data_IF_802520054973
#
_entry.id   IF_802520054973
#
_cell.length_a   1.000
_cell.length_b   1.000
_cell.length_c   1.000
_cell.angle_alpha   90.00
_cell.angle_beta   90.00
_cell.angle_gamma   90.00
#
_symmetry.space_group_name_H-M   'P 1'
#
loop_
_entity.id
_entity.type
_entity.pdbx_description
1 polymer ?
#
# COMPACT_ATOMS: atom_id res chain seq x y z
N UNK A 1 30.73 4.75 -14.97
CA UNK A 1 30.06 5.15 -15.97
C UNK A 1 30.79 3.74 -17.21
N UNK A 2 32.20 4.20 -17.33
CA UNK A 2 32.56 3.40 -18.18
C UNK A 2 32.98 1.65 -18.55
N UNK A 3 32.68 1.82 -16.86
CA UNK A 3 32.66 -0.09 -16.25
C UNK A 3 31.45 -0.94 -16.53
N UNK A 4 29.93 0.10 -16.75
CA UNK A 4 29.65 -0.25 -16.77
C UNK A 4 28.98 -0.69 -18.55
N UNK A 5 29.56 0.06 -19.45
CA UNK A 5 29.69 0.00 -20.66
C UNK A 5 30.18 -1.00 -21.49
N UNK A 6 31.73 -1.02 -20.95
CA UNK A 6 32.09 -2.23 -20.91
C UNK A 6 31.86 -3.65 -20.00
N UNK A 7 31.13 -3.85 -19.67
CA UNK A 7 30.71 -5.01 -18.86
C UNK A 7 29.38 -5.33 -19.74
N UNK A 8 28.74 -4.38 -20.74
CA UNK A 8 27.69 -4.35 -21.29
C UNK A 8 27.96 -4.68 -23.02
N UNK A 9 29.03 -4.45 -23.47
CA UNK A 9 29.34 -4.46 -25.09
C UNK A 9 29.17 -6.23 -25.02
N UNK A 10 29.57 -7.49 -24.65
CA UNK A 10 29.11 -8.55 -24.86
C UNK A 10 27.70 -8.79 -25.25
N UNK A 11 26.73 -8.40 -24.51
CA UNK A 11 25.20 -8.59 -25.29
C UNK A 11 25.08 -7.52 -26.25
N UNK A 12 25.58 -6.92 -26.87
CA UNK A 12 25.42 -5.90 -28.09
C UNK A 12 24.93 -6.90 -29.55
N UNK A 13 25.56 -8.05 -29.87
CA UNK A 13 25.43 -8.89 -30.76
C UNK A 13 23.42 -9.46 -30.72
N UNK A 14 23.48 -9.25 -29.34
CA UNK A 14 21.98 -10.25 -28.98
C UNK A 14 20.67 -9.03 -29.27
N UNK A 15 20.54 -7.75 -28.42
CA UNK A 15 20.36 -6.31 -28.27
C UNK A 15 19.88 -6.28 -30.03
N UNK A 16 20.43 -6.39 -30.97
CA UNK A 16 20.49 -6.20 -32.45
C UNK A 16 19.42 -6.81 -32.96
N UNK A 17 20.13 -8.45 -32.57
CA UNK A 17 18.81 -9.08 -33.40
C UNK A 17 17.73 -9.55 -32.37
N UNK A 18 17.16 -8.91 -31.59
CA UNK A 18 15.39 -9.13 -30.63
C UNK A 18 15.04 -8.91 -32.07
N UNK A 19 13.73 -9.63 -31.82
CA UNK A 19 12.88 -10.30 -31.90
C UNK A 19 11.89 -8.68 -32.37
N UNK A 20 11.46 -8.96 -33.61
CA UNK A 20 10.79 -7.27 -34.00
C UNK A 20 9.73 -7.74 -33.07
N UNK A 21 8.90 -8.45 -32.32
CA UNK A 21 7.38 -8.05 -31.29
C UNK A 21 8.51 -7.48 -30.07
N UNK A 22 9.61 -7.83 -29.51
CA UNK A 22 10.35 -7.40 -28.48
C UNK A 22 11.08 -6.04 -28.69
N UNK A 23 11.26 -5.69 -29.87
CA UNK A 23 11.89 -4.39 -30.31
C UNK A 23 10.68 -3.45 -30.57
N UNK A 24 9.71 -3.92 -30.98
CA UNK A 24 8.17 -2.78 -31.23
C UNK A 24 7.66 -2.57 -29.90
N UNK A 25 7.67 -3.55 -28.75
CA UNK A 25 7.59 -2.97 -27.41
C UNK A 25 8.89 -2.24 -27.00
N UNK A 26 9.56 -2.27 -26.68
CA UNK A 26 11.41 -1.57 -26.15
C UNK A 26 10.89 -0.44 -27.13
N UNK A 27 10.51 0.02 -28.29
CA UNK A 27 10.39 1.33 -28.96
C UNK A 27 9.07 1.64 -28.31
N UNK A 28 8.00 1.15 -27.84
CA UNK A 28 6.74 1.64 -27.57
C UNK A 28 6.98 1.99 -26.10
N UNK A 29 7.46 1.69 -25.31
CA UNK A 29 7.68 1.85 -23.98
C UNK A 29 8.54 2.86 -23.53
N UNK A 30 9.86 3.07 -24.31
CA UNK A 30 11.37 4.17 -23.96
C UNK A 30 11.39 5.07 -25.26
N UNK A 31 10.28 5.26 -26.14
CA UNK A 31 10.55 5.66 -27.46
C UNK A 31 12.05 5.48 -28.39
N UNK A 32 11.65 5.54 -29.55
CA UNK A 32 12.95 5.26 -30.80
C UNK A 32 14.82 5.58 -30.16
N UNK A 33 14.37 6.96 -30.02
CA UNK A 33 15.59 8.01 -29.42
C UNK A 33 16.55 6.61 -28.26
N UNK A 34 15.38 6.47 -27.06
CA UNK A 34 16.12 6.22 -25.94
C UNK A 34 16.24 4.31 -26.24
N UNK A 35 15.15 3.83 -26.88
CA UNK A 35 15.99 2.57 -27.14
C UNK A 35 17.08 1.96 -27.87
N UNK A 36 17.46 3.02 -29.15
CA UNK A 36 18.69 3.10 -29.72
C UNK A 36 19.71 3.10 -28.79
N UNK A 37 20.02 4.58 -27.85
CA UNK A 37 20.54 4.95 -27.01
C UNK A 37 21.17 3.48 -26.25
N UNK A 38 19.70 3.38 -25.81
CA UNK A 38 19.90 2.33 -24.42
C UNK A 38 20.22 0.72 -24.68
N UNK A 39 19.28 0.28 -25.57
CA UNK A 39 19.52 -1.19 -25.89
C UNK A 39 20.56 -1.49 -27.13
N UNK A 40 20.56 -0.71 -28.28
CA UNK A 40 21.37 -0.80 -29.48
C UNK A 40 22.66 -0.67 -29.15
N UNK A 41 22.97 0.51 -28.97
CA UNK A 41 24.27 1.24 -28.61
C UNK A 41 24.47 1.04 -27.24
N UNK A 42 24.03 0.40 -26.10
CA UNK A 42 24.45 -0.12 -24.93
C UNK A 42 25.03 1.26 -24.04
N UNK A 43 24.42 2.36 -24.44
CA UNK A 43 25.03 3.62 -24.01
C UNK A 43 24.52 4.17 -22.20
N UNK A 44 24.86 3.51 -21.02
CA UNK A 44 24.27 3.97 -20.26
C UNK A 44 24.53 5.85 -19.74
N UNK A 45 25.12 5.98 -20.09
CA UNK A 45 25.76 7.53 -19.77
C UNK A 45 24.94 8.81 -20.17
N UNK A 46 23.94 8.46 -20.78
CA UNK A 46 22.37 9.20 -21.30
C UNK A 46 21.73 9.10 -19.78
N UNK A 47 21.76 10.42 -19.34
CA UNK A 47 21.51 10.59 -17.70
C UNK A 47 19.59 10.19 -18.36
N UNK A 48 19.47 10.59 -19.47
CA UNK A 48 17.79 11.75 -19.84
C UNK A 48 17.07 10.19 -19.91
N UNK A 49 17.60 9.34 -20.71
CA UNK A 49 17.19 8.11 -21.50
C UNK A 49 17.13 6.85 -20.24
N UNK A 50 18.39 6.99 -19.34
CA UNK A 50 18.47 5.99 -18.47
C UNK A 50 17.28 6.33 -17.36
N UNK A 51 17.03 7.65 -16.39
CA UNK A 51 16.04 7.93 -15.93
C UNK A 51 14.58 7.38 -16.23
N UNK A 52 14.37 7.44 -17.69
CA UNK A 52 13.72 7.53 -18.39
C UNK A 52 12.93 5.92 -18.40
N UNK A 53 13.82 4.93 -18.49
CA UNK A 53 14.17 3.41 -18.78
C UNK A 53 13.67 3.37 -17.82
N UNK A 54 14.05 3.74 -16.60
CA UNK A 54 14.20 3.29 -14.94
C UNK A 54 12.36 3.54 -14.81
N UNK A 55 12.09 5.35 -14.50
CA UNK A 55 10.50 5.45 -14.82
C UNK A 55 9.43 4.15 -15.24
N UNK A 56 9.69 4.02 -16.90
CA UNK A 56 8.70 3.59 -17.23
C UNK A 56 8.68 2.02 -16.58
N UNK A 57 10.34 1.38 -16.59
CA UNK A 57 10.33 -0.05 -15.45
C UNK A 57 9.67 -0.42 -14.12
N UNK A 58 9.54 1.11 -13.49
CA UNK A 58 9.19 0.93 -12.19
C UNK A 58 7.68 1.33 -12.58
N UNK A 59 7.05 1.75 -13.21
CA UNK A 59 5.76 1.67 -13.59
C UNK A 59 5.13 0.78 -13.83
N UNK A 60 5.77 -0.02 -14.91
CA UNK A 60 5.35 -1.60 -15.45
C UNK A 60 5.55 -2.09 -14.18
N UNK A 61 6.52 -2.38 -13.42
CA UNK A 61 6.32 -3.28 -12.28
C UNK A 61 5.30 -2.84 -10.84
N UNK A 62 5.24 -1.76 -10.61
CA UNK A 62 4.11 -0.90 -9.85
C UNK A 62 2.51 -1.64 -10.47
N UNK A 63 2.59 -1.57 -11.80
CA UNK A 63 1.21 -2.16 -12.26
C UNK A 63 1.05 -3.47 -12.22
N UNK A 64 2.26 -4.36 -12.22
CA UNK A 64 2.33 -5.75 -12.33
C UNK A 64 1.98 -6.33 -10.79
N UNK A 65 1.93 -5.71 -9.90
CA UNK A 65 2.13 -5.73 -8.45
C UNK A 65 0.47 -5.27 -7.80
N UNK A 66 0.23 -4.47 -8.56
CA UNK A 66 -1.47 -3.81 -7.77
C UNK A 66 -2.04 -5.12 -8.43
N UNK A 67 -2.12 -5.46 -9.96
CA UNK A 67 -2.85 -6.47 -10.20
C UNK A 67 -3.64 -7.34 -9.58
N UNK A 68 -2.27 -7.59 -8.27
CA UNK A 68 -2.58 -9.29 -7.55
C UNK A 68 -3.19 -8.35 -5.77
N UNK A 69 -2.57 -7.41 -5.53
CA UNK A 69 -2.62 -6.77 -4.32
C UNK A 69 -4.11 -6.96 -3.64
N UNK A 70 -5.16 -6.92 -4.65
CA UNK A 70 -6.12 -7.41 -3.67
C UNK A 70 -7.12 -8.92 -4.07
N UNK A 71 -6.38 -9.29 -5.06
CA UNK A 71 -6.90 -10.70 -5.05
C UNK A 71 -7.04 -11.51 -4.10
N UNK A 72 -6.14 -11.82 -3.33
CA UNK A 72 -5.97 -12.36 -2.27
C UNK A 72 -7.46 -12.30 -1.08
N UNK A 73 -7.91 -11.03 -1.45
CA UNK A 73 -9.08 -10.48 -0.68
C UNK A 73 -10.46 -11.04 -1.47
N UNK A 74 -10.28 -10.99 -2.28
CA UNK A 74 -11.33 -11.63 -3.69
C UNK A 74 -11.90 -13.13 -3.69
N UNK A 75 -10.48 -14.12 -3.22
CA UNK A 75 -10.33 -15.49 -3.15
C UNK A 75 -10.93 -15.73 -1.59
N UNK A 76 -10.77 -14.51 -0.49
CA UNK A 76 -11.09 -14.84 1.02
C UNK A 76 -12.55 -14.64 1.22
N UNK A 77 -12.88 -13.61 0.62
CA UNK A 77 -14.91 -13.17 0.33
C UNK A 77 -15.19 -14.31 -0.31
N UNK A 78 -14.95 -14.97 -1.69
CA UNK A 78 -15.60 -16.06 -2.39
C UNK A 78 -15.63 -17.63 -1.76
N UNK A 79 -14.70 -17.66 -1.20
CA UNK A 79 -14.47 -19.03 -0.32
C UNK A 79 -15.41 -18.74 1.28
N UNK A 80 -15.33 -17.81 2.28
CA UNK A 80 -16.22 -17.74 3.08
C UNK A 80 -17.49 -17.39 2.90
N UNK A 81 -17.62 -16.57 1.78
CA UNK A 81 -19.20 -16.19 1.51
C UNK A 81 -19.82 -15.49 2.61
N UNK A 82 -19.10 -14.59 3.15
CA UNK A 82 -19.27 -13.79 4.29
C UNK A 82 -18.13 -12.37 4.25
N UNK A 83 -19.14 -11.33 4.55
CA UNK A 83 -18.05 -9.95 4.22
C UNK A 83 -18.10 -9.85 6.16
N UNK A 84 -18.02 -10.33 6.66
CA UNK A 84 -17.49 -9.68 8.37
C UNK A 84 -16.49 -9.20 8.38
N UNK A 85 -15.81 -8.27 9.09
CA UNK A 85 -14.99 -7.86 8.92
C UNK A 85 -14.39 -6.91 8.23
N UNK A 86 -15.08 -6.69 7.04
CA UNK A 86 -14.65 -6.04 5.72
C UNK A 86 -16.02 -4.72 5.93
N UNK A 87 -15.36 -3.48 5.91
CA UNK A 87 -15.65 -2.20 5.94
C UNK A 87 -16.32 -1.64 4.31
N UNK A 88 -17.60 -1.89 4.01
CA UNK A 88 -18.32 -1.17 3.00
C UNK A 88 -18.08 0.42 2.66
N UNK A 89 -18.11 1.20 3.31
CA UNK A 89 -17.68 2.37 3.84
C UNK A 89 -16.23 2.93 2.72
N UNK A 90 -15.67 2.05 4.33
CA UNK A 90 -14.09 1.95 3.56
C UNK A 90 -13.52 2.13 1.99
N UNK A 91 -14.45 0.37 1.72
CA UNK A 91 -14.32 0.34 -0.08
C UNK A 91 -14.83 1.19 -1.03
N UNK A 92 -15.66 2.19 -0.66
CA UNK A 92 -16.39 2.67 -0.91
C UNK A 92 -15.86 4.58 -1.30
N UNK A 93 -14.80 4.46 -0.07
CA UNK A 93 -14.37 5.94 -0.53
C UNK A 93 -12.94 5.56 -0.87
N UNK A 94 -12.65 4.50 -1.10
CA UNK A 94 -11.50 3.76 -1.94
C UNK A 94 -11.57 3.71 -3.09
N UNK A 95 -12.93 3.40 -3.34
CA UNK A 95 -13.52 3.51 -4.90
C UNK A 95 -13.78 5.18 -5.07
N UNK A 96 -13.81 5.57 -4.84
CA UNK A 96 -14.25 6.75 -5.24
C UNK A 96 -13.22 7.63 -5.24
N UNK A 97 -12.44 7.35 -4.33
CA UNK A 97 -10.90 8.15 -4.63
C UNK A 97 -10.13 8.19 -6.14
N UNK A 98 -10.20 6.38 -6.06
CA UNK A 98 -9.36 5.95 -7.52
C UNK A 98 -10.22 6.29 -8.25
N UNK A 99 -11.15 6.17 -8.52
CA UNK A 99 -12.45 6.86 -9.68
C UNK A 99 -11.92 8.70 -10.02
N UNK A 100 -11.73 9.39 -8.74
CA UNK A 100 -11.50 11.01 -9.18
C UNK A 100 -10.08 10.94 -9.65
N UNK A 101 -9.20 9.97 -9.61
CA UNK A 101 -7.69 10.13 -10.05
C UNK A 101 -7.77 9.86 -11.28
N UNK A 102 -8.17 8.79 -11.63
CA UNK A 102 -8.28 7.80 -12.87
C UNK A 102 -8.78 9.06 -14.12
N UNK A 103 -9.96 9.65 -13.57
CA UNK A 103 -10.88 10.39 -14.67
C UNK A 103 -9.68 11.86 -14.57
N UNK A 104 -8.94 12.31 -13.60
CA UNK A 104 -8.35 13.87 -13.47
C UNK A 104 -6.71 13.18 -14.64
N UNK A 105 -6.42 11.96 -14.19
CA UNK A 105 -5.14 11.27 -15.27
C UNK A 105 -5.25 10.99 -16.89
N UNK A 106 -6.61 10.64 -16.85
CA UNK A 106 -6.75 10.38 -18.74
C UNK A 106 -7.21 11.43 -18.55
N UNK A 107 -7.93 12.36 -18.50
CA UNK A 107 -8.40 14.43 -18.87
C UNK A 107 -7.28 14.96 -18.90
N UNK A 108 -6.23 14.69 -18.55
CA UNK A 108 -5.21 15.01 -18.44
C UNK A 108 -4.21 15.04 -19.75
N UNK A 109 -4.10 13.71 -19.65
CA UNK A 109 -4.08 12.59 -20.92
C UNK A 109 -2.26 12.25 -20.43
N UNK A 110 -2.36 11.97 -19.61
CA UNK A 110 -0.74 11.49 -18.64
C UNK A 110 -0.78 9.95 -19.59
N UNK A 111 0.63 9.54 -19.30
CA UNK A 111 0.58 8.28 -20.14
C UNK A 111 0.57 7.39 -19.16
N UNK A 112 -0.45 5.85 -19.40
CA UNK A 112 -1.02 4.89 -18.78
C UNK A 112 0.34 4.63 -17.82
N UNK A 113 1.07 4.84 -17.69
CA UNK A 113 2.64 3.93 -17.11
C UNK A 113 2.50 4.76 -15.49
N UNK A 114 1.66 5.66 -15.35
CA UNK A 114 1.65 6.43 -14.56
C UNK A 114 0.47 6.26 -13.09
N UNK A 115 -0.66 5.79 -13.56
CA UNK A 115 -1.71 6.05 -13.50
C UNK A 115 -2.58 4.40 -13.36
N UNK A 116 -1.98 3.23 -14.37
CA UNK A 116 -2.13 2.38 -14.26
C UNK A 116 -2.58 1.36 -13.34
N UNK A 117 -1.86 1.53 -12.41
CA UNK A 117 -2.54 0.99 -11.09
C UNK A 117 -3.71 1.44 -10.46
N UNK A 118 -3.85 2.53 -10.62
CA UNK A 118 -5.23 3.45 -10.08
C UNK A 118 -6.56 2.73 -10.70
N UNK A 119 -6.11 2.49 -11.94
CA UNK A 119 -7.59 1.48 -12.82
C UNK A 119 -7.25 0.05 -12.64
N UNK A 120 -6.26 -0.25 -12.27
CA UNK A 120 -6.48 -1.76 -11.81
C UNK A 120 -7.03 -2.00 -10.19
N UNK A 121 -6.28 -1.28 -10.07
CA UNK A 121 -6.73 -1.39 -7.99
C UNK A 121 -8.52 -1.01 -7.79
N UNK A 122 -9.05 0.41 -8.43
CA UNK A 122 -10.48 0.32 -8.92
C UNK A 122 -10.94 -0.64 -9.27
N UNK A 123 -10.76 -1.21 -10.16
CA UNK A 123 -11.78 -2.31 -11.20
C UNK A 123 -11.70 -3.92 -9.61
N UNK A 124 -10.44 -3.85 -9.02
CA UNK A 124 -10.48 -4.46 -7.87
C UNK A 124 -11.79 -4.26 -7.06
N UNK A 125 -11.50 -3.51 -6.42
CA UNK A 125 -11.95 -2.70 -5.47
C UNK A 125 -14.07 -2.57 -5.50
N UNK A 126 -14.21 -2.42 -6.84
CA UNK A 126 -15.00 -2.52 -7.38
C UNK A 126 -16.01 -4.09 -6.83
N UNK A 127 -15.32 -5.01 -7.86
CA UNK A 127 -15.35 -6.85 -7.37
C UNK A 127 -15.41 -7.09 -5.67
N UNK A 128 -14.96 -6.41 -4.87
CA UNK A 128 -15.17 -6.63 -3.98
C UNK A 128 -15.83 -5.78 -3.51
N UNK A 129 -16.42 -4.95 -3.59
CA UNK A 129 -17.09 -3.99 -2.87
C UNK A 129 -18.57 -4.59 -2.94
N UNK A 130 -19.03 -5.24 -4.39
CA UNK A 130 -20.17 -6.09 -4.79
C UNK A 130 -20.40 -6.96 -4.18
N UNK A 131 -19.41 -8.21 -3.87
CA UNK A 131 -19.57 -8.84 -2.99
C UNK A 131 -19.66 -8.98 -1.55
N UNK A 132 -19.46 -7.91 -1.05
CA UNK A 132 -19.30 -7.74 0.40
C UNK A 132 -20.68 -7.23 0.65
N UNK A 133 -21.13 -6.68 -0.54
CA UNK A 133 -23.03 -6.32 -0.44
C UNK A 133 -23.84 -7.10 -0.70
N UNK A 134 -23.57 -8.13 -1.66
CA UNK A 134 -24.15 -9.38 -2.03
C UNK A 134 -24.39 -10.26 -0.82
N UNK A 135 -22.72 -10.55 -0.22
CA UNK A 135 -22.76 -11.64 0.90
C UNK A 135 -23.10 -10.70 2.80
N UNK A 136 -23.27 -9.70 2.65
CA UNK A 136 -24.05 -8.53 3.50
C UNK A 136 -25.56 -8.80 3.63
N UNK A 137 -26.13 -9.63 2.18
CA UNK A 137 -28.00 -9.37 1.99
C UNK A 137 -28.01 -8.22 1.66
N UNK A 138 -27.44 -7.34 0.89
CA UNK A 138 -27.85 -6.24 0.46
C UNK A 138 -27.79 -5.71 -0.98
N UNK A 139 -28.30 -6.85 -1.83
CA UNK A 139 -28.55 -6.70 -2.85
C UNK A 139 -28.91 -5.37 -3.76
N UNK A 140 -29.57 -5.33 -3.20
CA UNK A 140 -30.31 -3.58 -3.38
C UNK A 140 -29.56 -2.34 -3.34
N UNK A 141 -28.50 -2.32 -2.51
CA UNK A 141 -27.24 -1.35 -2.72
C UNK A 141 -26.44 -1.93 -3.17
N UNK A 142 -26.32 -3.23 -3.90
CA UNK A 142 -24.98 -3.23 -4.79
C UNK A 142 -25.56 -2.59 -6.09
N UNK A 143 -26.53 -3.23 -6.28
CA UNK A 143 -27.57 -2.60 -7.75
C UNK A 143 -27.51 -1.06 -7.99
N UNK A 144 -27.76 0.02 -6.69
CA UNK A 144 -27.81 1.56 -6.22
C UNK A 144 -26.10 1.76 -6.71
N UNK A 145 -25.41 0.60 -5.91
CA UNK A 145 -23.85 0.98 -6.02
C UNK A 145 -23.15 1.14 -8.06
N UNK A 146 -23.73 0.02 -7.99
CA UNK A 146 -23.21 -0.13 -9.29
C UNK A 146 -23.63 1.21 -10.36
N UNK A 147 -25.27 1.19 -10.31
CA UNK A 147 -26.29 2.32 -11.38
C UNK A 147 -24.96 4.29 -10.92
N UNK A 148 -24.90 4.06 -9.72
CA UNK A 148 -24.25 5.51 -9.26
C UNK A 148 -22.21 5.22 -8.93
N UNK A 149 -21.82 4.46 -9.52
CA UNK A 149 -20.49 4.30 -10.53
C UNK A 149 -20.62 4.83 -11.36
N UNK A 150 -21.52 3.78 -12.82
CA UNK A 150 -21.80 4.43 -13.62
C UNK A 150 -21.82 5.93 -14.11
N UNK A 151 -22.78 6.16 -13.08
CA UNK A 151 -23.17 7.79 -13.16
C UNK A 151 -22.26 8.70 -13.20
N UNK A 152 -21.13 8.20 -12.25
CA UNK A 152 -19.92 8.92 -11.72
C UNK A 152 -18.87 8.74 -12.67
N UNK A 153 -19.02 7.71 -13.77
CA UNK A 153 -17.74 7.62 -14.88
C UNK A 153 -18.81 8.31 -15.83
N UNK A 154 -19.75 9.14 -15.92
CA UNK A 154 -20.12 9.58 -17.22
C UNK A 154 -19.90 11.31 -16.65
N UNK A 155 -20.22 11.40 -15.62
CA UNK A 155 -19.98 12.76 -14.89
C UNK A 155 -18.66 13.21 -14.85
N UNK A 156 -17.73 12.48 -13.93
CA UNK A 156 -16.39 12.51 -13.88
C UNK A 156 -15.34 12.78 -15.23
N UNK A 157 -15.99 12.16 -16.40
CA UNK A 157 -14.98 12.17 -17.84
C UNK A 157 -15.81 12.86 -18.63
N UNK A 158 -16.86 13.53 -18.41
CA UNK A 158 -17.59 14.55 -19.51
C UNK A 158 -16.65 15.82 -19.12
N UNK A 159 -16.45 16.63 -19.73
CA UNK A 159 -15.69 18.30 -19.81
C UNK A 159 -16.67 19.06 -19.60
N UNK A 160 -18.17 18.52 -20.64
CA UNK A 160 -19.13 19.70 -20.31
C UNK A 160 -20.04 19.64 -19.36
N UNK A 161 -19.65 18.91 -18.02
CA UNK A 161 -20.74 18.60 -17.08
C UNK A 161 -19.76 18.58 -15.75
N UNK A 162 -18.34 18.49 -15.92
CA UNK A 162 -17.18 18.57 -14.87
C UNK A 162 -16.55 19.14 -15.67
N UNK A 163 -15.64 20.77 -15.23
CA UNK A 163 -14.92 21.33 -15.44
C UNK A 163 -13.38 20.50 -14.69
N UNK A 164 -12.41 21.43 -15.66
CA UNK A 164 -11.17 20.39 -14.62
C UNK A 164 -10.68 21.20 -14.26
N UNK A 165 -10.91 22.59 -12.98
CA UNK A 165 -11.09 23.13 -12.18
C UNK A 165 -11.37 22.12 -11.48
N UNK A 166 -12.57 21.95 -11.23
CA UNK A 166 -13.66 21.23 -9.94
C UNK A 166 -12.90 19.73 -10.06
N UNK A 167 -12.51 19.08 -11.12
CA UNK A 167 -11.78 18.03 -10.82
C UNK A 167 -10.28 17.89 -10.40
N UNK A 168 -9.64 19.08 -10.38
CA UNK A 168 -7.95 19.62 -9.60
C UNK A 168 -8.55 18.94 -7.99
N UNK A 169 -9.69 19.87 -7.84
CA UNK A 169 -10.19 19.71 -6.10
C UNK A 169 -10.59 18.72 -6.10
N UNK A 170 -11.11 17.82 -6.94
CA UNK A 170 -11.63 16.84 -6.23
C UNK A 170 -10.76 15.76 -6.23
N UNK A 171 -9.31 15.83 -7.02
CA UNK A 171 -8.13 15.02 -7.01
C UNK A 171 -7.45 15.39 -5.84
N UNK A 172 -7.46 16.94 -5.67
CA UNK A 172 -6.87 17.13 -4.09
C UNK A 172 -7.12 16.41 -2.87
N UNK A 173 -8.97 16.11 -3.09
CA UNK A 173 -9.26 16.04 -1.74
C UNK A 173 -9.31 14.12 -1.36
N UNK A 174 -9.38 13.63 -2.99
CA UNK A 174 -8.64 12.20 -3.06
C UNK A 174 -7.52 11.93 -2.73
N UNK A 175 -6.21 12.94 -3.02
CA UNK A 175 -5.19 12.56 -2.86
C UNK A 175 -4.85 12.79 -1.04
N UNK A 176 -5.52 13.95 -0.37
CA UNK A 176 -5.83 14.25 1.15
C UNK A 176 -6.25 13.47 1.71
N UNK A 177 -7.52 12.49 1.56
CA UNK A 177 -7.97 11.56 1.98
C UNK A 177 -6.74 10.29 2.04
N UNK A 178 -6.60 10.03 1.13
CA UNK A 178 -5.22 9.09 1.25
C UNK A 178 -4.02 9.18 2.02
N UNK A 179 -3.46 10.41 2.61
CA UNK A 179 -2.48 11.19 3.01
C UNK A 179 -3.21 10.94 4.40
N UNK A 180 -4.37 11.46 4.99
CA UNK A 180 -4.91 11.72 5.86
C UNK A 180 -4.51 10.36 6.45
N UNK A 181 -5.52 9.36 6.06
CA UNK A 181 -5.48 8.16 6.63
C UNK A 181 -4.56 7.47 7.47
N UNK A 182 -2.87 7.94 7.76
CA UNK A 182 -1.80 7.40 7.73
C UNK A 182 -1.73 8.59 9.28
N UNK A 183 -2.65 9.76 9.51
CA UNK A 183 -2.04 10.49 10.41
C UNK A 183 -2.78 9.52 11.87
N UNK A 184 -3.85 8.67 11.97
CA UNK A 184 -4.38 8.33 12.77
C UNK A 184 -3.30 7.07 13.61
N UNK A 185 -3.08 6.23 12.65
CA UNK A 185 -1.62 5.01 12.57
C UNK A 185 -0.05 6.01 13.51
N UNK A 186 0.35 7.24 13.21
CA UNK A 186 1.19 7.97 12.95
C UNK A 186 1.07 7.90 15.05
N UNK A 187 -0.26 8.61 15.17
CA UNK A 187 -0.66 8.92 16.49
C UNK A 187 -0.71 8.00 17.21
N UNK A 188 -1.16 6.74 17.02
CA UNK A 188 -1.25 5.53 17.77
C UNK A 188 0.02 5.05 18.34
N UNK A 189 0.95 4.93 17.40
CA UNK A 189 2.28 4.43 17.71
C UNK A 189 2.61 5.33 18.55
N UNK A 190 2.48 6.42 18.50
CA UNK A 190 3.25 7.72 19.31
C UNK A 190 2.93 7.32 20.95
N UNK A 191 1.29 7.11 20.82
CA UNK A 191 0.74 6.89 22.36
C UNK A 191 0.87 5.71 22.51
N UNK A 192 1.12 4.86 22.27
CA UNK A 192 1.25 3.58 22.52
C UNK A 192 2.68 3.50 22.71
N UNK A 193 3.62 4.18 22.55
CA UNK A 193 5.01 3.83 22.54
C UNK A 193 5.73 2.48 21.98
N UNK A 194 4.93 2.08 20.80
CA UNK A 194 5.83 0.12 19.91
C UNK A 194 4.48 0.80 18.95
N UNK A 195 5.27 -0.56 17.82
CA UNK A 195 4.81 -0.09 16.48
C UNK A 195 3.41 -1.53 16.70
N UNK A 196 3.52 -2.27 17.88
CA UNK A 196 2.01 -3.17 17.64
C UNK A 196 2.48 -4.21 17.17
N UNK A 197 1.30 -4.93 15.95
CA UNK A 197 1.74 -5.44 14.75
C UNK A 197 1.98 -4.97 13.26
N UNK A 198 2.17 -3.51 13.25
CA UNK A 198 2.33 -2.98 12.20
C UNK A 198 3.77 -3.93 11.88
N UNK A 199 4.10 -4.11 10.44
CA UNK A 199 4.94 -4.60 9.88
C UNK A 199 6.02 -3.80 9.52
N UNK A 200 7.03 -4.39 9.40
CA UNK A 200 8.29 -3.15 9.15
C UNK A 200 8.70 -3.62 7.82
N UNK A 201 8.18 -4.33 7.39
CA UNK A 201 8.02 -4.51 5.69
C UNK A 201 7.39 -4.09 4.82
N UNK A 202 6.20 -3.94 5.82
CA UNK A 202 4.75 -3.42 5.12
C UNK A 202 5.74 -1.57 5.39
N UNK A 203 6.11 -0.77 6.22
CA UNK A 203 6.19 0.30 5.94
C UNK A 203 7.53 0.86 5.37
N UNK A 204 8.42 -0.09 5.16
CA UNK A 204 9.01 0.28 4.25
C UNK A 204 8.97 0.23 2.81
N UNK A 205 8.19 -0.72 2.48
CA UNK A 205 7.80 -0.85 1.48
C UNK A 205 6.67 0.29 0.93
N UNK A 206 6.00 0.96 1.86
CA UNK A 206 5.14 2.17 1.91
C UNK A 206 6.39 3.18 1.74
N UNK A 207 7.44 3.55 2.02
CA UNK A 207 8.42 4.39 1.96
C UNK A 207 8.96 4.08 0.64
N UNK A 208 9.22 2.91 0.01
CA UNK A 208 9.90 2.77 -1.20
C UNK A 208 9.40 3.20 -2.19
N UNK A 209 7.67 2.25 -2.10
CA UNK A 209 6.84 2.81 -3.18
C UNK A 209 6.43 4.48 -3.72
N UNK A 210 5.85 4.98 -2.57
CA UNK A 210 5.79 6.23 -2.42
C UNK A 210 7.20 7.06 -2.97
N UNK A 211 8.46 7.16 -2.59
CA UNK A 211 9.59 7.58 -3.26
C UNK A 211 9.67 7.27 -5.05
N UNK A 212 9.03 6.01 -5.29
CA UNK A 212 9.55 5.41 -6.66
C UNK A 212 8.04 6.42 -7.36
N UNK A 213 6.76 6.55 -6.91
CA UNK A 213 5.65 7.60 -7.34
C UNK A 213 6.36 8.94 -7.69
N UNK A 214 7.02 9.73 -6.47
CA UNK A 214 7.91 10.86 -6.62
C UNK A 214 8.86 10.67 -8.34
N UNK A 215 9.38 10.02 -8.24
CA UNK A 215 10.26 9.50 -9.26
C UNK A 215 9.78 9.27 -10.80
N UNK A 216 8.73 8.22 -10.61
CA UNK A 216 7.79 8.00 -12.03
C UNK A 216 7.38 9.61 -12.40
N UNK A 217 6.47 10.26 -11.25
CA UNK A 217 5.61 11.61 -11.80
C UNK A 217 6.73 12.52 -12.33
N UNK A 218 7.45 13.12 -11.59
CA UNK A 218 8.97 13.63 -12.37
C UNK A 218 9.74 13.68 -13.64
N UNK A 219 9.72 12.40 -13.83
CA UNK A 219 9.73 11.77 -14.76
C UNK A 219 8.78 11.83 -16.48
N UNK A 220 7.39 11.52 -15.85
CA UNK A 220 6.49 11.60 -16.91
C UNK A 220 5.25 11.76 -16.83
N UNK A 221 5.44 13.05 -15.73
CA UNK A 221 4.10 14.25 -15.81
C UNK A 221 4.71 15.47 -15.14
N UNK A 222 4.69 16.26 -16.24
CA UNK A 222 4.34 17.74 -15.35
C UNK A 222 3.49 18.72 -14.86
N UNK A 223 2.76 17.46 -13.45
CA UNK A 223 2.00 18.00 -12.75
C UNK A 223 2.22 18.24 -11.12
N UNK A 224 1.60 19.28 -10.85
CA UNK A 224 2.30 19.50 -9.53
C UNK A 224 1.26 19.11 -8.55
N UNK A 225 -0.21 19.14 -8.65
CA UNK A 225 -0.55 18.21 -7.91
C UNK A 225 -0.10 17.04 -8.05
N UNK A 226 -0.51 16.18 -8.71
CA UNK A 226 0.18 14.61 -8.23
C UNK A 226 1.25 14.71 -7.33
N UNK A 227 2.55 15.50 -8.12
CA UNK A 227 3.48 15.62 -7.33
C UNK A 227 3.77 15.71 -5.97
N UNK A 228 2.69 16.70 -5.64
CA UNK A 228 2.40 17.49 -4.13
C UNK A 228 2.29 16.27 -3.11
N UNK A 229 1.05 15.88 -3.88
CA UNK A 229 0.36 14.34 -3.13
C UNK A 229 1.00 13.60 -2.68
N UNK A 230 2.07 13.04 -3.93
CA UNK A 230 3.45 11.77 -3.32
C UNK A 230 4.00 12.31 -2.15
N UNK A 231 4.44 13.98 -2.60
CA UNK A 231 5.55 14.29 -2.05
C UNK A 231 5.00 14.28 -0.04
N UNK A 232 3.59 14.80 -0.02
CA UNK A 232 2.81 14.67 1.70
C UNK A 232 3.09 13.50 1.64
N UNK A 233 2.31 12.41 0.79
CA UNK A 233 2.51 10.56 1.53
C UNK A 233 3.76 10.02 1.95
N UNK A 234 4.93 10.43 0.96
CA UNK A 234 6.20 10.15 1.02
C UNK A 234 6.31 10.58 2.64
N UNK A 235 6.21 11.70 3.18
CA UNK A 235 6.49 12.34 4.36
C UNK A 235 6.20 11.97 5.27
N UNK A 236 4.82 11.55 5.69
CA UNK A 236 3.85 10.54 6.39
C UNK A 236 4.43 9.22 6.55
N UNK A 237 5.17 8.80 5.32
CA UNK A 237 5.68 7.60 5.15
C UNK A 237 6.86 7.14 6.16
N UNK A 238 7.74 8.20 5.93
CA UNK A 238 9.39 8.91 6.76
C UNK A 238 8.77 8.78 8.07
N UNK A 239 8.06 9.66 8.46
CA UNK A 239 7.55 9.69 9.74
C UNK A 239 7.42 8.00 10.38
N UNK A 240 6.01 7.41 9.85
CA UNK A 240 5.81 6.12 10.04
C UNK A 240 7.40 5.13 10.08
N UNK A 241 8.34 5.17 9.50
CA UNK A 241 9.56 4.54 8.99
C UNK A 241 10.36 5.02 10.04
N UNK A 242 10.46 6.19 10.09
CA UNK A 242 11.36 6.91 11.86
C UNK A 242 10.73 6.04 12.87
N UNK A 243 9.77 6.25 13.11
CA UNK A 243 8.67 5.36 14.20
C UNK A 243 9.12 4.12 14.30
N UNK A 244 9.08 3.36 13.02
CA UNK A 244 9.13 1.85 13.34
C UNK A 244 10.72 1.88 13.63
N UNK A 245 11.52 2.72 13.21
CA UNK A 245 13.09 2.59 13.68
C UNK A 245 13.37 2.82 14.85
N UNK A 246 12.87 3.91 16.01
CA UNK A 246 12.49 4.23 17.04
C UNK A 246 12.11 3.35 18.03
N UNK A 247 10.74 2.90 17.70
CA UNK A 247 10.16 1.50 18.69
C UNK A 247 10.75 0.75 18.46
N UNK A 248 11.39 -0.28 17.57
CA UNK A 248 11.92 -1.56 16.99
C UNK A 248 12.37 -2.61 18.36
N UNK A 249 12.79 -2.10 19.32
CA UNK A 249 12.76 -2.24 20.85
C UNK A 249 11.82 -2.09 21.49
N UNK A 250 11.09 -1.36 21.33
CA UNK A 250 10.10 -1.40 22.33
C UNK A 250 9.33 -2.32 23.03
N UNK A 251 9.25 -2.58 24.60
CA UNK A 251 8.13 -3.55 24.78
C UNK A 251 7.21 -3.66 24.07
N UNK A 252 6.29 -4.77 23.63
CA UNK A 252 5.08 -5.10 22.91
C UNK A 252 4.18 -4.48 24.68
N UNK A 253 2.68 -3.85 24.67
CA UNK A 253 1.54 -3.80 25.37
C UNK A 253 1.12 -4.84 26.26
N UNK A 254 1.33 -6.12 25.27
CA UNK A 254 1.55 -7.87 25.67
C UNK A 254 2.42 -7.66 26.97
N UNK A 255 3.85 -7.20 26.66
CA UNK A 255 5.26 -7.21 27.24
C UNK A 255 4.97 -6.17 28.53
N UNK A 256 4.41 -5.14 28.57
CA UNK A 256 4.02 -4.39 29.82
C UNK A 256 3.05 -5.21 30.53
N UNK A 257 1.84 -4.91 29.74
CA UNK A 257 0.80 -5.80 30.85
C UNK A 257 1.58 -7.07 31.70
N UNK A 258 2.24 -7.96 30.81
CA UNK A 258 2.81 -8.97 32.12
C UNK A 258 3.94 -8.32 33.14
N UNK A 259 4.43 -7.74 32.72
CA UNK A 259 5.51 -6.54 33.48
C UNK A 259 4.43 -5.56 34.61
N UNK A 260 3.76 -5.04 34.48
CA UNK A 260 2.58 -4.51 35.67
C UNK A 260 2.17 -5.37 36.17
N UNK A 261 2.19 -7.11 36.19
CA UNK A 261 1.39 -8.14 36.42
C UNK A 261 2.47 -8.70 37.58
N UNK A 262 3.85 -8.60 37.65
CA UNK A 262 4.84 -9.01 37.92
C UNK A 262 5.61 -8.14 38.58
N UNK A 263 5.18 -6.88 39.39
CA UNK A 263 5.67 -6.14 40.29
C UNK A 263 4.66 -6.31 41.23
N UNK A 264 4.87 -6.59 42.48
CA UNK A 264 4.32 -7.24 43.74
C UNK A 264 4.64 -5.69 44.76
N UNK A 265 3.31 -5.30 44.88
CA UNK A 265 2.90 -4.33 45.33
C UNK A 265 3.14 -5.12 47.05
N UNK A 266 4.73 -4.32 47.50
CA UNK A 266 4.77 -5.00 49.06
C UNK A 266 5.31 -3.34 49.16
N UNK A 267 5.10 -2.57 49.96
CA UNK A 267 5.71 -1.33 50.83
C UNK A 267 4.63 -0.68 51.63
N UNK A 268 3.89 -1.05 52.64
CA UNK A 268 3.76 -0.50 53.42
C UNK A 268 3.54 -1.21 54.94
N UNK A 269 4.23 -0.88 56.16
CA UNK A 269 3.52 -1.46 57.07
C UNK A 269 5.09 -1.89 58.07
N UNK A 270 6.14 -1.70 58.59
CA UNK A 270 6.34 -2.32 59.77
C UNK A 270 5.76 -2.03 60.82
N UNK A 271 6.02 -3.08 61.48
CA UNK A 271 5.42 -3.43 62.10
C UNK A 271 4.99 -5.12 63.15
N UNK A 272 5.88 -5.35 64.28
CA UNK A 272 5.36 -6.76 64.63
C UNK A 272 6.06 -7.89 64.71
N UNK A 273 7.16 -8.26 65.39
CA UNK A 273 7.07 -9.52 66.61
C UNK A 273 7.46 -10.87 65.73
N UNK A 274 8.66 -11.63 66.24
CA UNK A 274 9.14 -12.92 66.24
C UNK A 274 8.09 -14.17 66.53
N UNK A 275 8.19 -14.64 66.37
CA UNK A 275 7.95 -16.59 66.94
C UNK A 275 7.04 -17.23 67.10
N UNK A 276 7.52 -18.38 66.28
CA UNK A 276 6.63 -19.75 66.31
C UNK A 276 6.87 -20.92 65.16
N UNK A 277 7.38 -21.84 65.70
CA UNK A 277 7.94 -22.83 64.98
C UNK A 277 6.75 -24.22 65.00
N UNK A 278 6.45 -24.54 63.88
CA UNK A 278 5.82 -25.86 64.16
C UNK A 278 4.48 -25.65 63.21
N UNK A 279 3.87 -26.16 62.37
CA UNK A 279 4.00 -28.05 61.92
C UNK A 279 3.72 -27.96 60.35
N UNK A 280 4.14 -29.39 60.49
CA UNK A 280 3.37 -30.44 59.39
C UNK A 280 3.55 -29.82 58.20
N UNK A 281 4.13 -30.78 57.08
CA UNK A 281 3.47 -31.65 56.02
C UNK A 281 2.52 -32.86 55.94
N UNK A 282 1.90 -33.02 55.04
CA UNK A 282 1.68 -34.01 53.74
C UNK A 282 1.05 -33.51 52.55
N UNK A 283 1.62 -34.60 51.85
CA UNK A 283 1.72 -35.02 50.73
C UNK A 283 0.31 -35.54 50.12
N UNK A 284 -0.39 -35.81 49.08
CA UNK A 284 -0.89 -36.09 47.49
C UNK A 284 -1.36 -35.74 47.03
N UNK A 285 -1.28 -36.08 45.56
CA UNK A 285 -1.75 -37.06 44.60
C UNK A 285 -2.94 -37.26 44.36
N UNK A 286 -3.64 -37.42 43.26
CA UNK A 286 -3.94 -37.30 41.84
C UNK A 286 -5.05 -37.70 41.35
N UNK A 287 -5.14 -37.43 39.65
CA UNK A 287 -6.65 -37.33 39.29
C UNK A 287 -7.27 -38.28 38.74
N UNK A 288 -8.52 -38.28 38.47
CA UNK A 288 -9.29 -39.08 38.03
C UNK A 288 -10.64 -38.94 37.44
N UNK A 289 -10.49 -39.25 35.88
CA UNK A 289 -11.63 -39.04 35.12
C UNK A 289 -11.62 -40.96 34.82
N UNK A 290 -12.58 -41.23 34.64
CA UNK A 290 -13.58 -42.03 33.53
C UNK A 290 -14.22 -43.36 34.04
N UNK A 291 -15.99 -43.22 33.74
CA UNK A 291 -16.29 -44.28 32.89
C UNK A 291 -17.40 -44.26 32.58
N UNK A 292 -17.77 -44.73 31.61
CA UNK A 292 -18.45 -45.01 30.23
C UNK A 292 -19.43 -44.66 30.39
N UNK A 293 -20.34 -44.45 28.79
CA UNK A 293 -21.54 -44.22 28.38
C UNK A 293 -20.99 -44.42 26.51
#
# INVERSE_FOLDING_TARGET
METLRTALQPLRPITNNLPTPIRDLGVSIIGDTCYKTLILDLNPTDSECLKLAISKGLGIGIIGASSIVKVPQIIKLLQSQSSSGISFLSYLLETSSYLISLAYNVRKGFPFSTYGETALILGQNVIITILVLNYSGRASIAALFVAALATSVVTLFNGGILDMQTLSYLQMGAGLLGVASKVPQIAAIYQEGGTGQLSAFTVFNYLAGSLSRIFTTLQEVDDKLILYGFVAGFALNLVLAAQMVYYWNAPSAKARGKMKEAVPVSATGSTGQSSGVSTATPKSKGPSTRRRG
#
